data_IF_097324890981
#
_entry.id   IF_097324890981
#
_cell.length_a   1.000
_cell.length_b   1.000
_cell.length_c   1.000
_cell.angle_alpha   90.00
_cell.angle_beta   90.00
_cell.angle_gamma   90.00
#
_symmetry.space_group_name_H-M   'P 1'
#
loop_
_entity.id
_entity.type
_entity.pdbx_description
1 polymer ?
#
# COMPACT_ATOMS: atom_id res chain seq x y z
N UNK A 1 -4.80 9.70 29.15
CA UNK A 1 -4.98 9.98 28.37
C UNK A 1 -5.52 8.68 27.07
N UNK A 2 -6.69 9.18 26.49
CA UNK A 2 -7.02 8.16 25.27
C UNK A 2 -5.90 7.70 24.02
N UNK A 3 -5.49 7.41 24.37
CA UNK A 3 -5.22 7.35 23.23
C UNK A 3 -4.76 6.54 21.81
N UNK A 4 -4.54 7.41 21.28
CA UNK A 4 -4.11 8.86 20.62
C UNK A 4 -4.86 8.83 19.42
N UNK A 5 -5.48 10.05 19.95
CA UNK A 5 -5.72 10.34 18.83
C UNK A 5 -4.64 11.05 17.77
N UNK A 6 -3.65 10.89 17.89
CA UNK A 6 -2.56 11.39 17.45
C UNK A 6 -2.20 11.40 15.89
N UNK A 7 -0.88 11.13 15.23
CA UNK A 7 -0.44 11.14 14.07
C UNK A 7 -0.06 9.77 13.80
N UNK A 8 -1.05 8.80 12.98
CA UNK A 8 -0.30 7.26 12.66
C UNK A 8 0.37 7.17 11.75
N UNK A 9 1.77 6.14 11.47
CA UNK A 9 2.46 6.47 10.71
C UNK A 9 2.31 5.03 10.07
N UNK A 10 2.16 4.80 8.70
CA UNK A 10 1.83 4.21 7.55
C UNK A 10 2.99 3.74 6.56
N UNK A 11 2.62 2.41 6.13
CA UNK A 11 3.24 2.25 4.38
C UNK A 11 2.35 1.62 3.63
N UNK A 12 3.10 2.04 2.41
CA UNK A 12 2.35 1.30 1.20
C UNK A 12 3.44 0.40 0.50
N UNK A 13 3.26 -0.61 0.13
CA UNK A 13 4.00 -1.39 -0.68
C UNK A 13 3.56 -1.49 -2.40
N UNK A 14 4.81 -0.74 -3.19
CA UNK A 14 4.42 -0.62 -4.83
C UNK A 14 5.25 -2.05 -5.23
N UNK A 15 4.35 -2.94 -5.45
CA UNK A 15 5.46 -4.64 -5.08
C UNK A 15 4.90 -4.83 -6.88
N UNK A 16 6.17 -4.90 -7.73
CA UNK A 16 6.31 -5.18 -8.88
C UNK A 16 6.90 -6.53 -9.03
N UNK A 17 6.05 -7.25 -9.82
CA UNK A 17 6.62 -8.54 -10.69
C UNK A 17 7.45 -8.13 -11.80
N UNK A 18 7.53 -9.82 -12.53
CA UNK A 18 8.16 -9.48 -13.25
C UNK A 18 7.73 -8.92 -14.72
N UNK A 19 6.55 -8.66 -15.03
CA UNK A 19 5.70 -8.33 -16.08
C UNK A 19 5.92 -6.55 -16.37
N UNK A 20 6.46 -6.11 -14.88
CA UNK A 20 6.01 -4.98 -15.19
C UNK A 20 4.91 -4.20 -14.72
N UNK A 21 3.79 -5.06 -13.58
CA UNK A 21 2.92 -4.22 -13.16
C UNK A 21 3.11 -4.63 -11.88
N UNK A 22 2.40 -3.90 -11.45
CA UNK A 22 1.95 -3.60 -9.50
C UNK A 22 0.63 -4.06 -9.03
N UNK A 23 0.98 -4.21 -7.89
CA UNK A 23 -0.36 -4.97 -6.90
C UNK A 23 -1.18 -4.24 -6.74
N UNK A 24 -2.71 -4.23 -6.91
CA UNK A 24 -3.73 -3.46 -6.39
C UNK A 24 -4.53 -4.51 -5.55
N UNK A 25 -4.91 -3.78 -4.41
CA UNK A 25 -5.86 -4.12 -3.44
C UNK A 25 -6.98 -3.56 -3.63
N UNK A 26 -8.52 -4.49 -2.50
CA UNK A 26 -9.23 -3.69 -2.91
C UNK A 26 -9.79 -3.97 -1.11
N UNK A 27 -10.20 -2.95 -0.15
CA UNK A 27 -10.29 -2.72 1.12
C UNK A 27 -11.69 -2.19 1.31
N UNK A 28 -12.61 -3.21 2.59
CA UNK A 28 -13.76 -2.04 2.97
C UNK A 28 -13.13 -0.84 3.66
N UNK A 29 -11.91 -1.01 4.08
CA UNK A 29 -11.60 0.19 4.92
C UNK A 29 -11.08 1.36 4.06
N UNK A 30 -10.97 1.20 2.75
CA UNK A 30 -11.01 2.34 1.98
C UNK A 30 -12.01 2.64 0.88
N UNK A 31 -13.18 2.31 1.44
CA UNK A 31 -14.60 2.32 0.63
C UNK A 31 -14.66 1.59 -0.71
N UNK A 32 -14.16 0.21 -0.74
CA UNK A 32 -13.59 -0.46 -1.45
C UNK A 32 -13.24 -0.28 -2.89
N UNK A 33 -12.13 1.15 -2.75
CA UNK A 33 -11.56 1.53 -3.45
C UNK A 33 -10.12 0.70 -3.72
N UNK A 34 -9.37 1.06 -4.82
CA UNK A 34 -8.29 0.29 -4.94
C UNK A 34 -7.05 0.83 -4.24
N UNK A 35 -6.28 0.47 -3.81
CA UNK A 35 -5.18 1.06 -2.78
C UNK A 35 -3.73 -0.03 -3.08
N UNK A 36 -2.50 -0.17 -2.08
CA UNK A 36 -1.62 -0.72 -2.20
C UNK A 36 -1.66 -1.97 -0.76
N UNK A 37 -0.95 -3.11 -0.76
CA UNK A 37 -1.03 -3.76 0.72
C UNK A 37 -0.22 -2.79 1.37
N UNK A 38 -0.42 -3.00 2.53
CA UNK A 38 0.42 -2.22 3.31
C UNK A 38 -0.46 -1.62 4.92
N UNK A 39 0.01 -1.12 5.80
CA UNK A 39 -0.41 -0.45 7.00
C UNK A 39 0.09 0.07 8.04
N UNK A 40 -0.21 -0.14 9.17
CA UNK A 40 0.99 0.51 10.33
C UNK A 40 2.04 -0.62 10.36
N UNK A 41 3.14 0.95 10.73
CA UNK A 41 4.66 0.31 11.06
C UNK A 41 4.19 0.24 12.66
N UNK A 42 4.44 -0.73 13.28
CA UNK A 42 4.83 -1.30 14.67
C UNK A 42 6.06 -0.68 15.25
N UNK A 43 5.77 -0.45 16.90
CA UNK A 43 6.94 -0.13 17.67
C UNK A 43 8.49 -1.76 17.56
N UNK A 44 9.62 -1.13 17.15
CA UNK A 44 10.53 -1.70 16.71
C UNK A 44 10.38 -2.63 15.68
N UNK A 45 9.92 -2.16 14.58
CA UNK A 45 9.68 -2.62 13.61
C UNK A 45 10.04 -1.80 12.68
N UNK A 46 11.18 -1.84 11.66
CA UNK A 46 11.57 -0.78 10.18
C UNK A 46 10.62 -0.67 9.11
N UNK A 47 10.40 0.07 8.69
CA UNK A 47 9.48 0.31 7.74
C UNK A 47 9.70 -0.98 6.81
N UNK A 48 10.72 -1.37 6.52
CA UNK A 48 11.13 -2.51 5.23
C UNK A 48 10.24 -3.72 5.97
N UNK A 49 10.20 -3.94 7.32
CA UNK A 49 10.07 -5.33 8.27
C UNK A 49 8.20 -5.21 7.80
N UNK A 50 7.81 -3.93 8.18
CA UNK A 50 6.10 -3.74 8.65
C UNK A 50 5.90 -4.31 7.32
N UNK A 51 6.17 -3.28 5.83
CA UNK A 51 5.64 -3.95 4.63
C UNK A 51 5.69 -5.31 4.21
N UNK A 52 6.81 -6.03 5.06
CA UNK A 52 6.96 -7.38 4.39
C UNK A 52 6.09 -8.28 5.24
N UNK A 53 5.94 -7.61 6.79
CA UNK A 53 4.68 -8.35 7.25
C UNK A 53 2.80 -8.24 6.77
N UNK A 54 2.89 -6.77 6.60
CA UNK A 54 1.59 -6.81 5.79
C UNK A 54 1.24 -7.30 4.45
N UNK A 55 1.92 -7.34 3.77
CA UNK A 55 2.29 -7.86 2.48
C UNK A 55 1.90 -9.50 2.48
N UNK A 56 2.13 -10.04 3.30
CA UNK A 56 2.50 -11.49 3.64
C UNK A 56 0.91 -11.76 4.03
N UNK A 57 0.75 -10.78 5.48
CA UNK A 57 -0.51 -11.31 5.92
C UNK A 57 -2.10 -10.90 4.84
N UNK A 58 -1.79 -10.18 4.06
CA UNK A 58 -2.61 -9.77 2.98
C UNK A 58 -2.76 -10.10 1.99
N UNK A 59 -1.49 -10.94 1.23
CA UNK A 59 -1.56 -10.77 -0.05
C UNK A 59 -0.76 -12.75 -0.22
N UNK A 60 -0.49 -13.08 0.58
CA UNK A 60 0.20 -14.00 0.74
C UNK A 60 2.25 -13.83 0.12
N UNK A 61 2.27 -12.83 -0.54
CA UNK A 61 3.50 -12.53 -1.21
C UNK A 61 4.72 -12.43 -0.46
N UNK A 62 5.48 -12.49 -0.58
CA UNK A 62 7.00 -12.65 -0.35
C UNK A 62 7.62 -11.72 -0.81
N UNK A 63 8.18 -10.53 -0.30
CA UNK A 63 9.04 -9.31 -0.54
C UNK A 63 10.16 -9.48 -0.58
N UNK A 64 11.12 -8.34 -1.59
CA UNK A 64 11.78 -7.89 -1.66
C UNK A 64 12.29 -6.10 -1.82
N UNK A 65 12.36 -5.76 -0.36
CA UNK A 65 11.74 -4.08 -0.40
C UNK A 65 13.13 -3.66 -1.13
N UNK A 66 13.31 -2.41 -1.68
CA UNK A 66 14.21 -2.50 -2.65
C UNK A 66 14.05 -0.26 -1.93
N UNK A 67 13.71 0.21 -2.23
CA UNK A 67 13.87 1.39 -1.39
C UNK A 67 12.42 2.10 -1.28
N UNK A 68 12.91 3.49 -0.26
CA UNK A 68 11.45 4.62 0.04
C UNK A 68 11.46 5.60 -1.42
N UNK A 69 10.54 5.42 -1.78
CA UNK A 69 10.72 6.55 -3.16
C UNK A 69 9.50 7.32 -3.18
N UNK A 70 8.84 7.56 -1.94
CA UNK A 70 8.19 8.60 -1.46
C UNK A 70 7.38 8.75 -0.33
N UNK A 71 6.91 9.66 0.20
CA UNK A 71 6.52 10.12 1.98
C UNK A 71 5.58 10.88 1.67
N UNK A 72 4.62 10.81 2.42
CA UNK A 72 3.40 12.20 2.93
C UNK A 72 2.66 12.35 3.68
N UNK A 73 1.52 12.80 3.92
CA UNK A 73 0.79 12.97 4.99
C UNK A 73 -0.53 12.73 4.20
N UNK A 74 -1.41 12.18 4.75
CA UNK A 74 -3.03 12.21 4.91
C UNK A 74 -3.81 12.16 5.91
N UNK A 75 -4.56 13.46 5.69
CA UNK A 75 -5.21 14.39 7.01
C UNK A 75 -6.97 13.45 6.75
N UNK A 76 -7.78 12.80 7.57
CA UNK A 76 -9.19 12.60 7.36
C UNK A 76 -9.61 12.24 5.89
N UNK A 77 -8.69 11.58 5.47
CA UNK A 77 -9.66 10.97 4.01
C UNK A 77 -10.67 10.75 4.27
N UNK A 78 -11.50 11.11 3.05
CA UNK A 78 -13.10 10.64 3.29
C UNK A 78 -13.50 8.94 2.97
N UNK A 79 -12.15 8.37 2.44
CA UNK A 79 -12.40 7.30 1.97
C UNK A 79 -12.21 6.06 2.29
N UNK A 80 -11.33 6.48 3.80
CA UNK A 80 -11.03 5.91 5.33
C UNK A 80 -12.29 5.64 5.84
N UNK A 81 -11.99 4.06 6.62
CA UNK A 81 -13.35 4.30 7.48
C UNK A 81 -14.04 5.09 8.41
N UNK A 82 -12.44 5.57 8.98
CA UNK A 82 -12.49 6.54 10.50
C UNK A 82 -11.84 7.69 9.72
N UNK A 83 -11.75 8.96 11.30
CA UNK A 83 -10.82 9.94 10.50
C UNK A 83 -9.49 9.04 11.52
N UNK A 84 -8.21 9.93 10.56
CA UNK A 84 -6.85 9.58 10.60
C UNK A 84 -6.20 10.63 9.89
N UNK A 85 -5.31 10.91 11.26
CA UNK A 85 -3.90 11.74 10.60
C UNK A 85 -2.81 10.56 10.17
N UNK A 86 -2.38 10.77 9.08
CA UNK A 86 -1.31 9.40 8.63
C UNK A 86 0.12 10.26 7.78
N UNK A 87 0.60 9.85 8.33
CA UNK A 87 1.99 10.13 7.91
C UNK A 87 2.56 8.14 6.67
N UNK A 88 2.62 9.07 5.50
CA UNK A 88 3.11 7.45 4.69
C UNK A 88 3.75 7.61 4.28
N UNK A 89 4.62 6.19 3.95
CA UNK A 89 5.90 5.88 3.50
C UNK A 89 5.46 5.17 2.18
N UNK A 90 6.05 5.78 0.88
CA UNK A 90 5.67 4.89 -0.13
C UNK A 90 7.09 3.73 -0.62
N UNK A 91 7.09 2.11 -0.26
CA UNK A 91 8.09 1.47 -0.69
C UNK A 91 8.36 0.86 -1.75
N UNK A 92 9.09 1.18 -2.65
CA UNK A 92 9.66 -0.02 -3.75
C UNK A 92 9.68 -1.43 -3.12
N UNK A 93 8.70 -2.59 -4.11
CA UNK A 93 9.19 -4.01 -3.59
C UNK A 93 9.20 -4.83 -4.86
N UNK A 94 10.17 -5.87 -4.49
CA UNK A 94 10.05 -6.54 -5.65
C UNK A 94 9.38 -8.11 -4.95
N UNK A 95 8.45 -8.58 -6.08
CA UNK A 95 8.01 -9.55 -5.60
C UNK A 95 8.56 -10.84 -5.78
N UNK A 96 8.80 -11.48 -4.73
CA UNK A 96 9.55 -12.78 -4.72
C UNK A 96 8.98 -14.12 -5.48
N UNK A 97 7.75 -13.64 -5.23
CA UNK A 97 6.53 -14.92 -5.60
C UNK A 97 5.59 -14.15 -6.15
N UNK A 98 4.78 -14.47 -7.27
CA UNK A 98 3.34 -13.90 -7.51
C UNK A 98 1.81 -14.67 -7.11
N UNK A 99 2.21 -15.89 -6.66
CA UNK A 99 0.97 -16.51 -6.45
C UNK A 99 -0.07 -15.75 -5.13
N UNK A 100 -0.58 -15.03 -5.50
CA UNK A 100 -1.32 -14.02 -4.47
C UNK A 100 -2.44 -14.88 -3.85
N UNK A 101 -2.23 -14.64 -2.65
CA UNK A 101 -3.38 -15.25 -1.98
C UNK A 101 -4.23 -14.45 -0.64
N UNK A 102 -4.97 -13.60 -1.13
CA UNK A 102 -5.94 -12.77 -0.14
C UNK A 102 -6.73 -13.24 0.86
N UNK A 103 -6.26 -12.46 2.33
CA UNK A 103 -6.88 -13.13 3.20
C UNK A 103 -8.58 -13.44 3.26
N UNK A 104 -9.00 -12.57 2.97
CA UNK A 104 -10.54 -12.30 2.36
C UNK A 104 -11.26 -11.78 3.33
N UNK A 105 -10.12 -11.14 4.37
CA UNK A 105 -10.84 -10.62 5.65
C UNK A 105 -10.41 -8.81 5.40
N UNK A 106 -9.43 -8.54 5.37
CA UNK A 106 -8.94 -6.89 4.47
C UNK A 106 -9.10 -7.08 3.39
N UNK A 107 -8.31 -7.72 3.07
CA UNK A 107 -8.26 -7.29 1.43
C UNK A 107 -9.19 -8.02 0.62
N UNK A 108 -10.89 -7.90 -0.43
CA UNK A 108 -11.17 -9.00 -1.33
C UNK A 108 -11.55 -8.66 -2.36
N UNK A 109 -10.43 -8.63 -3.00
CA UNK A 109 -9.64 -8.45 -4.63
C UNK A 109 -8.60 -7.77 -4.59
N UNK A 110 -8.00 -8.28 -5.99
CA UNK A 110 -6.73 -8.04 -6.32
C UNK A 110 -6.35 -7.76 -7.23
N UNK A 111 -5.21 -7.01 -8.06
CA UNK A 111 -5.34 -7.03 -9.50
C UNK A 111 -4.08 -6.66 -10.04
N UNK A 112 -3.35 -7.25 -10.72
CA UNK A 112 -2.15 -7.00 -11.24
C UNK A 112 -2.14 -5.98 -12.29
N UNK A 113 -1.50 -4.54 -12.31
CA UNK A 113 -2.01 -3.80 -13.83
C UNK A 113 -0.71 -3.21 -14.38
N UNK A 114 -0.78 -2.88 -15.14
CA UNK A 114 0.37 -1.97 -15.41
C UNK A 114 0.21 -0.57 -14.75
N UNK A 115 1.31 0.13 -14.20
CA UNK A 115 1.21 1.47 -13.71
C UNK A 115 0.23 2.18 -14.24
N UNK A 116 0.16 2.55 -15.73
CA UNK A 116 -0.60 3.74 -16.74
C UNK A 116 -1.89 3.60 -16.70
N UNK A 117 -2.50 2.08 -16.47
CA UNK A 117 -4.04 1.02 -16.42
C UNK A 117 -4.38 1.39 -14.82
N UNK A 118 -3.20 1.52 -14.05
CA UNK A 118 -3.38 1.78 -12.58
C UNK A 118 -3.99 3.47 -12.54
N UNK A 119 -4.19 4.35 -13.18
CA UNK A 119 -4.17 5.62 -12.73
C UNK A 119 -5.68 5.72 -13.39
N UNK A 120 -6.43 4.72 -14.30
CA UNK A 120 -7.22 4.94 -14.90
C UNK A 120 -8.25 4.05 -13.56
N UNK A 121 -7.88 3.54 -12.82
CA UNK A 121 -8.73 2.90 -11.94
C UNK A 121 -9.50 3.51 -10.68
N UNK A 122 -10.41 3.04 -9.97
CA UNK A 122 -11.31 4.02 -8.45
C UNK A 122 -10.23 3.54 -7.61
N UNK A 123 -9.07 5.06 -7.17
CA UNK A 123 -8.64 4.79 -6.73
C UNK A 123 -8.85 5.16 -5.32
N UNK A 124 -8.50 5.19 -4.30
CA UNK A 124 -8.66 6.16 -3.23
C UNK A 124 -7.64 6.73 -2.75
N UNK A 125 -7.54 7.68 -1.96
CA UNK A 125 -7.17 8.90 -2.10
C UNK A 125 -5.60 8.95 -1.93
N UNK A 126 -4.79 9.85 -2.74
CA UNK A 126 -3.44 10.12 -2.86
C UNK A 126 -2.81 8.64 -3.42
N UNK A 127 -3.61 7.58 -3.68
CA UNK A 127 -2.73 6.42 -4.41
C UNK A 127 -2.49 6.66 -5.84
N UNK A 128 -2.85 8.08 -6.07
CA UNK A 128 -2.88 8.88 -7.84
C UNK A 128 -1.46 9.19 -8.12
N UNK A 129 -1.08 9.95 -6.60
CA UNK A 129 0.37 10.27 -6.40
C UNK A 129 1.14 9.61 -6.26
N UNK A 130 1.13 8.38 -5.82
CA UNK A 130 1.81 6.84 -5.34
C UNK A 130 2.25 6.27 -6.40
N UNK A 131 1.53 6.34 -7.26
CA UNK A 131 1.40 5.33 -8.94
C UNK A 131 2.53 6.71 -9.95
N UNK A 132 2.10 7.92 -9.96
CA UNK A 132 3.06 8.74 -10.54
C UNK A 132 4.37 9.27 -10.10
N UNK A 133 4.22 9.02 -8.91
CA UNK A 133 5.66 9.15 -8.18
C UNK A 133 6.50 7.73 -8.58
N UNK A 134 5.88 6.40 -8.56
CA UNK A 134 6.56 5.72 -9.17
C UNK A 134 7.11 5.44 -10.23
N UNK A 135 5.68 6.18 -11.26
CA UNK A 135 6.12 6.07 -12.74
C UNK A 135 8.11 6.68 -13.00
N UNK A 136 7.54 8.30 -12.11
CA UNK A 136 9.01 9.05 -12.26
C UNK A 136 9.82 8.36 -12.13
N UNK A 137 9.88 7.55 -10.86
CA UNK A 137 11.17 6.76 -10.48
C UNK A 137 11.76 6.07 -11.47
N UNK A 138 10.89 5.20 -12.01
CA UNK A 138 11.31 4.29 -13.00
C UNK A 138 11.91 4.50 -14.60
N UNK A 139 12.15 6.00 -14.50
CA UNK A 139 12.29 6.97 -15.99
C UNK A 139 13.77 6.52 -16.13
#
# INVERSE_FOLDING_TARGET
MKFPKGVEVVGSAIIENNKGEILLVRSPKWSNKWTMPGGHIEPDETISKALEREAEEETGLKLKPIKIIAFGELINSKDFHRPAHFIYFDLLCKAKTENVKIDNKEVKDFKWVKPENALKMDLAESYDKTIKDYIEYKK
#
